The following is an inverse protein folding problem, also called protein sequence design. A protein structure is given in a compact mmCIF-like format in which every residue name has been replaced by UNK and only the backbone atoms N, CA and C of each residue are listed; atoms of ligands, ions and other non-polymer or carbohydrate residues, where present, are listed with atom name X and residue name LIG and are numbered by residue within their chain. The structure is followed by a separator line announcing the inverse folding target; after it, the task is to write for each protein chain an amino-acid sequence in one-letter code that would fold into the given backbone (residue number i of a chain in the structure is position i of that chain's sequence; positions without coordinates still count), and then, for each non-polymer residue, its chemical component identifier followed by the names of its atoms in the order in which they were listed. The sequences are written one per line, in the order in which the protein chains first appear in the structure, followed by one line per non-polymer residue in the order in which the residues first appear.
data_IF_611301924156
#
_entry.id   IF_611301924156
#
_cell.length_a   1.000
_cell.length_b   1.000
_cell.length_c   1.000
_cell.angle_alpha   90.00
_cell.angle_beta   90.00
_cell.angle_gamma   90.00
#
_symmetry.space_group_name_H-M   'P 1'
#
loop_
_entity.id
_entity.type
_entity.pdbx_description
1 polymer ?
#
# COMPACT_ATOMS: atom_id res chain seq x y z
N UNK A 1 39.40 24.78 1.61
CA UNK A 1 38.30 24.83 1.26
C UNK A 1 37.12 23.76 1.55
N UNK A 2 36.62 23.42 2.68
CA UNK A 2 35.91 22.34 2.37
C UNK A 2 34.84 22.26 1.61
N UNK A 3 34.05 21.36 0.83
CA UNK A 3 32.61 21.40 1.26
C UNK A 3 32.40 19.82 1.53
N UNK A 4 31.15 19.84 2.04
CA UNK A 4 30.50 18.75 3.51
C UNK A 4 30.09 17.31 2.62
N UNK A 5 30.27 16.74 3.41
CA UNK A 5 29.63 14.97 3.27
C UNK A 5 28.05 15.09 3.26
N UNK A 6 27.62 14.25 2.40
CA UNK A 6 26.59 13.79 1.79
C UNK A 6 25.95 12.44 2.75
N UNK A 7 26.23 12.79 3.84
CA UNK A 7 25.77 11.39 4.63
C UNK A 7 24.33 10.58 4.04
N UNK A 8 25.10 9.30 3.67
CA UNK A 8 23.41 8.42 3.62
C UNK A 8 22.47 8.34 4.98
N UNK A 9 21.01 8.72 4.63
CA UNK A 9 20.06 8.17 5.45
C UNK A 9 19.24 7.62 5.20
N UNK A 10 19.53 6.34 5.64
CA UNK A 10 18.33 5.29 5.64
C UNK A 10 16.82 5.29 5.59
N UNK A 11 16.15 5.94 4.56
CA UNK A 11 15.05 6.05 4.35
C UNK A 11 14.53 4.54 4.18
N UNK A 12 13.10 4.08 4.54
CA UNK A 12 13.12 2.51 4.26
C UNK A 12 12.93 2.43 2.58
N UNK A 13 14.01 1.69 1.85
CA UNK A 13 14.09 1.69 0.61
C UNK A 13 12.40 1.24 -0.22
N UNK A 14 11.69 1.91 -0.41
CA UNK A 14 10.24 2.01 -1.02
C UNK A 14 9.12 3.12 -0.56
N UNK A 15 8.50 3.12 -1.72
CA UNK A 15 7.27 3.93 -0.96
C UNK A 15 6.20 3.72 -0.15
N UNK A 16 5.98 4.79 1.25
CA UNK A 16 5.25 4.40 2.18
C UNK A 16 4.39 3.45 2.31
N UNK A 17 3.01 4.25 1.06
CA UNK A 17 1.99 3.73 1.07
C UNK A 17 2.28 2.01 0.75
N UNK A 18 3.32 1.60 0.22
CA UNK A 18 3.48 0.24 -0.52
C UNK A 18 3.99 -0.33 0.89
N UNK A 19 4.54 -0.05 1.85
CA UNK A 19 5.22 -0.21 2.95
C UNK A 19 3.86 -0.93 3.71
N UNK A 20 3.25 0.43 3.93
CA UNK A 20 1.96 0.30 5.07
C UNK A 20 0.90 -0.87 4.12
N UNK A 21 0.91 -1.09 2.94
CA UNK A 21 -0.18 -2.12 2.88
C UNK A 21 0.78 -3.75 2.97
N UNK A 22 1.78 -4.02 2.77
CA UNK A 22 2.19 -4.97 3.33
C UNK A 22 2.10 -5.35 4.67
N UNK A 23 2.56 -4.16 5.60
CA UNK A 23 2.40 -4.35 7.00
C UNK A 23 1.27 -4.56 7.47
N UNK A 24 0.14 -4.23 6.66
CA UNK A 24 -1.22 -4.16 6.98
C UNK A 24 -1.66 -5.64 6.83
N UNK A 25 -1.23 -6.23 5.89
CA UNK A 25 -1.18 -7.60 4.87
C UNK A 25 -0.57 -8.45 6.29
N UNK A 26 0.43 -8.26 6.83
CA UNK A 26 1.32 -8.89 7.73
C UNK A 26 0.10 -9.29 9.03
N UNK A 27 -0.44 -7.97 9.46
CA UNK A 27 -1.15 -7.93 10.90
C UNK A 27 -2.46 -8.75 10.90
N UNK A 28 -3.15 -8.29 9.45
CA UNK A 28 -4.67 -8.86 9.48
C UNK A 28 -4.99 -10.42 8.79
N UNK A 29 -3.71 -10.70 7.95
CA UNK A 29 -3.95 -11.59 6.54
C UNK A 29 -3.70 -11.02 5.58
N UNK A 30 -4.55 -9.51 5.72
CA UNK A 30 -5.40 -9.15 4.56
C UNK A 30 -5.91 -7.75 4.81
N UNK A 31 -6.47 -6.99 4.07
CA UNK A 31 -6.46 -5.46 3.74
C UNK A 31 -7.21 -5.01 2.72
N UNK A 32 -8.26 -4.01 2.65
CA UNK A 32 -8.90 -3.31 1.74
C UNK A 32 -8.52 -1.67 1.65
N UNK A 33 -8.25 -1.52 -0.16
CA UNK A 33 -7.41 -0.31 -0.31
C UNK A 33 -8.00 1.11 0.47
N UNK A 34 -9.12 1.00 0.88
CA UNK A 34 -9.70 1.80 1.51
C UNK A 34 -9.40 2.06 2.93
N UNK A 35 -8.95 0.69 3.99
CA UNK A 35 -8.25 0.96 5.15
C UNK A 35 -6.88 1.26 5.05
N UNK A 36 -6.37 0.75 4.01
CA UNK A 36 -4.70 1.62 3.74
C UNK A 36 -4.62 2.94 3.61
N UNK A 37 -5.67 2.97 2.87
CA UNK A 37 -5.90 4.96 2.62
C UNK A 37 -6.62 5.66 3.82
N UNK A 38 -7.28 4.89 4.87
CA UNK A 38 -7.83 5.53 5.85
C UNK A 38 -6.69 5.62 7.39
N UNK A 39 -5.71 4.07 7.13
CA UNK A 39 -5.14 4.24 8.05
C UNK A 39 -3.35 4.98 7.76
N UNK A 40 -3.45 5.10 6.85
CA UNK A 40 -2.67 6.31 5.82
C UNK A 40 -2.48 7.85 6.20
N UNK A 41 -3.92 8.13 6.43
CA UNK A 41 -4.86 9.16 6.55
C UNK A 41 -4.47 9.54 7.81
N UNK A 42 -5.19 8.97 8.81
CA UNK A 42 -4.78 9.40 10.21
C UNK A 42 -3.58 8.79 10.88
N UNK A 43 -2.26 8.35 10.20
CA UNK A 43 -0.98 8.88 10.46
C UNK A 43 -0.67 10.20 10.01
N UNK A 44 -1.17 11.45 9.44
CA UNK A 44 -0.64 12.20 8.36
C UNK A 44 -1.67 13.18 8.18
N UNK A 45 -2.66 13.08 9.14
CA UNK A 45 -3.88 13.91 9.24
C UNK A 45 -3.38 14.94 10.07
N UNK A 46 -3.85 16.66 10.08
CA UNK A 46 -3.86 17.18 10.81
C UNK A 46 -5.03 18.12 11.43
N UNK A 47 -5.11 18.70 12.45
CA UNK A 47 -6.36 18.82 13.07
C UNK A 47 -7.30 19.43 12.70
N UNK A 48 -6.98 20.39 11.23
CA UNK A 48 -7.94 20.99 10.48
C UNK A 48 -8.12 20.08 9.54
N UNK A 49 -7.52 18.77 8.84
CA UNK A 49 -7.84 17.91 7.58
C UNK A 49 -9.44 17.60 8.27
N UNK A 50 -10.15 17.49 6.64
CA UNK A 50 -11.71 16.57 6.86
C UNK A 50 -11.76 15.63 7.12
N UNK A 51 -12.68 14.80 7.77
CA UNK A 51 -12.79 13.47 8.05
C UNK A 51 -12.71 12.42 6.59
N UNK A 52 -12.87 12.55 5.20
CA UNK A 52 -12.95 12.09 4.02
C UNK A 52 -11.57 12.71 3.34
N UNK A 53 -10.98 13.13 4.08
CA UNK A 53 -9.25 13.49 3.43
C UNK A 53 -8.62 12.46 2.98
N UNK A 54 -9.03 11.22 3.23
CA UNK A 54 -8.12 10.13 3.07
C UNK A 54 -8.67 9.43 1.65
N UNK A 55 -9.59 9.96 1.20
CA UNK A 55 -10.16 9.72 -0.25
C UNK A 55 -9.12 10.20 -1.34
N UNK A 56 -8.32 11.23 -1.12
CA UNK A 56 -6.74 11.85 -2.09
C UNK A 56 -5.81 10.69 -1.92
N UNK A 57 -5.66 9.91 -1.17
CA UNK A 57 -5.03 8.78 -1.21
C UNK A 57 -5.44 7.46 -1.79
N UNK A 58 -6.86 7.35 -2.03
CA UNK A 58 -7.27 5.88 -2.62
C UNK A 58 -6.56 5.79 -4.20
N UNK A 59 -6.24 7.03 -4.97
CA UNK A 59 -5.44 6.13 -5.84
C UNK A 59 -4.23 6.14 -6.13
N UNK A 60 -2.86 6.83 -5.20
CA UNK A 60 -1.98 5.90 -5.00
C UNK A 60 -1.83 4.81 -4.04
N UNK A 61 -3.38 4.50 -3.60
CA UNK A 61 -3.10 3.38 -3.07
C UNK A 61 -3.29 2.06 -3.95
N UNK A 62 -4.07 2.44 -5.04
CA UNK A 62 -4.32 1.49 -6.07
C UNK A 62 -3.39 1.20 -6.90
N UNK A 63 -2.59 2.62 -7.21
CA UNK A 63 -1.28 2.26 -8.00
C UNK A 63 -0.32 1.85 -7.09
N UNK A 64 0.12 1.46 -5.95
CA UNK A 64 1.24 0.87 -5.40
C UNK A 64 0.43 -0.29 -4.54
N UNK A 65 -0.74 -0.98 -5.10
CA UNK A 65 -1.54 -2.10 -4.81
C UNK A 65 -1.03 -2.79 -6.14
N UNK A 66 -1.06 -2.35 -7.32
CA UNK A 66 -1.30 -2.95 -8.71
C UNK A 66 0.41 -3.42 -8.82
N UNK A 67 0.83 -2.28 -8.20
CA UNK A 67 2.55 -2.25 -8.55
C UNK A 67 3.11 -3.62 -7.50
N UNK A 68 2.80 -3.51 -6.35
CA UNK A 68 3.11 -5.17 -5.60
C UNK A 68 2.21 -6.47 -5.95
N UNK A 69 1.39 -6.45 -6.91
CA UNK A 69 0.77 -7.32 -7.25
C UNK A 69 1.44 -7.95 -8.60
N UNK A 70 2.31 -6.79 -9.52
CA UNK A 70 2.67 -7.61 -10.56
C UNK A 70 3.87 -7.79 -10.04
N UNK A 71 4.50 -7.30 -9.13
CA UNK A 71 6.17 -7.46 -8.33
C UNK A 71 5.90 -9.15 -7.74
N UNK A 72 4.68 -9.98 -7.98
CA UNK A 72 4.49 -11.00 -7.48
C UNK A 72 4.78 -10.99 -5.34
N UNK A 73 4.72 -9.46 -4.72
CA UNK A 73 4.57 -9.49 -3.62
C UNK A 73 3.58 -9.28 -2.62
N UNK A 74 2.21 -9.25 -3.82
CA UNK A 74 0.84 -9.29 -3.10
C UNK A 74 0.29 -10.29 -3.61
N UNK A 75 -1.46 -10.15 -3.18
CA UNK A 75 -2.18 -10.63 -4.46
C UNK A 75 -3.71 -9.94 -4.53
N UNK A 76 -4.35 -9.25 -5.48
CA UNK A 76 -5.58 -8.84 -5.51
C UNK A 76 -6.70 -9.84 -5.38
N UNK A 77 -7.48 -10.00 -4.49
CA UNK A 77 -8.66 -10.77 -4.46
C UNK A 77 -9.93 -10.31 -4.29
N UNK A 78 -11.08 -10.94 -4.90
CA UNK A 78 -12.39 -10.43 -4.42
C UNK A 78 -12.87 -11.82 -4.79
N UNK A 79 -13.69 -11.83 -3.46
CA UNK A 79 -14.97 -12.61 -3.00
C UNK A 79 -14.00 -14.14 -2.36
N UNK A 80 -13.21 -13.88 -2.42
CA UNK A 80 -11.87 -14.59 -2.24
C UNK A 80 -10.67 -15.60 -2.89
N UNK A 81 -11.28 -15.07 -4.77
CA UNK A 81 -10.57 -15.54 -5.58
C UNK A 81 -9.51 -14.41 -5.99
N UNK A 82 -8.16 -14.74 -6.56
CA UNK A 82 -7.44 -14.03 -7.01
C UNK A 82 -7.66 -13.33 -8.50
N UNK A 83 -7.38 -11.56 -8.59
CA UNK A 83 -7.97 -11.14 -9.70
C UNK A 83 -6.89 -10.55 -10.44
N UNK A 84 -7.39 -10.03 -11.66
CA UNK A 84 -6.43 -9.44 -12.15
C UNK A 84 -5.93 -7.86 -12.06
N UNK A 85 -4.68 -7.48 -11.47
CA UNK A 85 -4.61 -6.49 -10.87
C UNK A 85 -4.99 -5.05 -12.06
N UNK A 86 -4.86 -5.06 -13.64
CA UNK A 86 -5.15 -4.49 -14.23
C UNK A 86 -6.79 -4.01 -14.62
N UNK A 87 -7.67 -5.51 -14.67
CA UNK A 87 -9.20 -4.96 -14.74
C UNK A 87 -9.78 -5.99 -13.69
N UNK A 88 -9.66 -5.04 -12.17
CA UNK A 88 -10.99 -5.17 -11.26
C UNK A 88 -11.42 -4.05 -10.97
N UNK A 89 -12.75 -4.21 -10.77
CA UNK A 89 -14.07 -3.44 -10.42
C UNK A 89 -14.51 -3.52 -8.98
N UNK A 90 -14.82 -2.79 -8.25
CA UNK A 90 -15.66 -2.69 -7.32
C UNK A 90 -14.63 -3.36 -5.76
N UNK A 91 -15.40 -3.78 -4.78
CA UNK A 91 -14.75 -4.39 -2.96
C UNK A 91 -13.62 -5.34 -3.77
N UNK A 92 -12.39 -5.18 -3.17
CA UNK A 92 -11.60 -5.66 -3.52
C UNK A 92 -10.49 -5.71 -2.02
N UNK A 93 -9.73 -6.95 -2.15
CA UNK A 93 -8.75 -7.33 -0.78
C UNK A 93 -7.60 -7.49 -1.53
N UNK A 94 -6.48 -6.91 -0.75
CA UNK A 94 -5.31 -7.29 -0.75
C UNK A 94 -4.96 -8.48 0.51
N UNK A 95 -4.09 -9.03 0.27
CA UNK A 95 -3.27 -10.27 0.78
C UNK A 95 -1.65 -10.54 0.75
N UNK A 96 -1.20 -10.49 1.19
CA UNK A 96 0.65 -11.25 1.08
C UNK A 96 0.26 -12.42 -0.17
N UNK A 97 1.27 -13.08 -1.66
CA UNK A 97 1.29 -13.33 -2.14
C UNK A 97 1.81 -14.85 -1.29
N UNK A 98 1.09 -15.92 -1.37
CA UNK A 98 1.78 -16.95 -0.84
C UNK A 98 2.49 -17.40 -1.77
N UNK A 99 3.73 -17.21 -1.79
CA UNK A 99 5.09 -17.90 -3.14
C UNK A 99 4.45 -18.99 -3.66
N UNK A 100 3.76 -19.26 -4.33
CA UNK A 100 3.98 -20.34 -5.29
C UNK A 100 5.39 -19.91 -6.08
N UNK A 101 6.07 -20.44 -5.57
CA UNK A 101 7.32 -20.92 -5.84
C UNK A 101 7.40 -22.45 -6.47
N UNK A 102 6.86 -22.28 -7.97
CA UNK A 102 7.21 -23.48 -8.77
C UNK A 102 8.71 -23.44 -8.99
#
# INVERSE_FOLDING_TARGET
MSNTAHTDDDAPKGDPIAHLIIALCHQHGSTSPQDVAKSFFAEHRKAKDPADGWRRYMNPVKQQMIHLARNGQVEITRKGEAVDPDDFRGLVRIRLATSTDE
#
